data_IF_490019392918
#
_entry.id   IF_490019392918
#
_cell.length_a   1.000
_cell.length_b   1.000
_cell.length_c   1.000
_cell.angle_alpha   90.00
_cell.angle_beta   90.00
_cell.angle_gamma   90.00
#
_symmetry.space_group_name_H-M   'P 1'
#
loop_
_entity.id
_entity.type
_entity.pdbx_description
1 polymer ?
#
# COMPACT_ATOMS: atom_id res chain seq x y z
N UNK A 1 0.52 9.90 -7.67
CA UNK A 1 0.49 9.56 -6.35
C UNK A 1 0.74 8.19 -5.91
N UNK A 2 1.77 7.46 -5.18
CA UNK A 2 1.60 6.33 -4.76
C UNK A 2 1.25 6.30 -3.46
N UNK A 3 0.08 5.16 -3.33
CA UNK A 3 -0.24 4.91 -2.20
C UNK A 3 -0.37 3.07 -1.34
N UNK A 4 0.11 2.95 -0.45
CA UNK A 4 0.81 2.07 0.03
C UNK A 4 -1.05 1.19 1.42
N UNK A 5 -1.82 0.12 0.76
CA UNK A 5 -2.00 0.02 2.22
C UNK A 5 -2.30 -1.21 2.89
N UNK A 6 -2.71 -1.70 4.36
CA UNK A 6 -2.98 -3.22 5.06
C UNK A 6 -3.54 -3.13 5.71
N UNK A 7 -4.20 -4.22 6.35
CA UNK A 7 -5.06 -4.53 7.95
C UNK A 7 -4.05 -5.70 8.45
N UNK A 8 -3.99 -5.30 9.48
CA UNK A 8 -3.79 -6.32 10.25
C UNK A 8 -4.35 -6.65 11.68
N UNK A 9 -5.14 -8.19 11.89
CA UNK A 9 -5.89 -8.76 12.29
C UNK A 9 -5.31 -8.75 13.90
N UNK A 10 -5.78 -9.30 15.10
CA UNK A 10 -5.43 -9.79 16.48
C UNK A 10 -4.62 -11.03 15.65
N UNK A 11 -3.94 -11.81 16.82
CA UNK A 11 -3.00 -13.14 17.32
C UNK A 11 -4.12 -13.53 18.19
N UNK A 12 -4.10 -15.16 17.09
CA UNK A 12 -4.75 -15.91 18.37
C UNK A 12 -4.71 -15.89 19.76
N UNK A 13 -5.33 -15.44 20.40
CA UNK A 13 -5.14 -14.90 22.23
C UNK A 13 -5.86 -13.91 22.36
N UNK A 14 -5.40 -13.17 21.50
CA UNK A 14 -5.51 -11.02 21.32
C UNK A 14 -7.25 -11.22 21.48
N UNK A 15 -8.29 -11.86 22.24
CA UNK A 15 -9.74 -11.84 22.55
C UNK A 15 -10.14 -10.09 22.45
N UNK A 16 -11.01 -9.64 22.02
CA UNK A 16 -11.49 -8.51 21.30
C UNK A 16 -10.47 -6.91 21.10
N UNK A 17 -9.19 -7.40 20.68
CA UNK A 17 -8.52 -6.40 20.18
C UNK A 17 -9.20 -6.23 18.13
N UNK A 18 -8.83 -4.88 18.04
CA UNK A 18 -10.00 -4.40 16.36
C UNK A 18 -8.96 -4.84 15.80
N UNK A 19 -9.23 -4.86 14.20
CA UNK A 19 -8.39 -4.84 13.06
C UNK A 19 -7.80 -3.45 13.08
N UNK A 20 -7.01 -3.36 12.63
CA UNK A 20 -6.19 -2.19 11.89
C UNK A 20 -5.89 -1.85 10.80
N UNK A 21 -6.08 -1.01 10.27
CA UNK A 21 -5.88 -0.38 8.63
C UNK A 21 -5.20 0.82 9.00
N UNK A 22 -3.83 0.45 7.65
CA UNK A 22 -2.88 1.39 7.57
C UNK A 22 -2.94 2.18 6.07
N UNK A 23 -2.97 3.08 5.49
CA UNK A 23 -2.72 3.72 4.40
C UNK A 23 -1.60 4.91 4.58
N UNK A 24 -0.77 4.39 3.77
CA UNK A 24 0.37 5.70 3.46
C UNK A 24 0.25 5.99 1.93
N UNK A 25 0.85 7.31 1.71
CA UNK A 25 1.12 7.83 0.08
C UNK A 25 2.27 9.27 -0.04
N UNK A 26 2.42 8.56 -0.56
CA UNK A 26 3.53 9.95 -1.15
C UNK A 26 2.89 11.43 -1.36
N UNK A 27 3.86 12.46 -0.92
CA UNK A 27 3.52 13.50 -0.66
C UNK A 27 4.03 14.50 -1.78
N UNK A 28 5.24 14.36 -2.10
CA UNK A 28 5.92 15.03 -2.87
C UNK A 28 6.11 14.38 -4.57
N UNK A 29 6.83 14.83 -5.28
CA UNK A 29 6.90 14.36 -6.62
C UNK A 29 8.34 13.65 -7.17
N UNK A 30 9.22 13.48 -5.95
CA UNK A 30 10.54 12.27 -6.10
C UNK A 30 9.89 11.13 -5.46
N UNK A 31 8.63 11.41 -4.79
CA UNK A 31 8.10 10.04 -4.11
C UNK A 31 9.10 9.42 -2.98
N UNK A 32 9.44 10.39 -1.87
CA UNK A 32 10.08 9.70 -1.09
C UNK A 32 9.36 9.97 0.20
N UNK A 33 8.57 11.24 0.39
CA UNK A 33 8.06 11.14 1.27
C UNK A 33 6.89 10.83 1.62
N UNK A 34 6.61 9.82 2.63
CA UNK A 34 5.58 9.15 2.89
C UNK A 34 4.45 9.77 4.11
N UNK A 35 3.63 10.05 3.96
CA UNK A 35 2.70 10.58 5.11
C UNK A 35 1.53 9.21 5.22
N UNK A 36 0.94 8.96 6.79
CA UNK A 36 0.43 7.71 7.04
C UNK A 36 -1.15 8.53 7.64
N UNK A 37 -2.15 7.21 7.56
CA UNK A 37 -2.94 7.46 8.37
C UNK A 37 -3.68 6.26 8.49
N UNK A 38 -4.09 6.08 10.11
CA UNK A 38 -4.92 4.37 10.48
C UNK A 38 -5.75 4.63 11.17
N UNK A 39 -7.00 3.57 10.74
CA UNK A 39 -7.84 3.08 11.65
C UNK A 39 -8.30 2.13 11.65
N UNK A 40 -9.06 2.02 13.01
CA UNK A 40 -9.46 0.81 14.20
C UNK A 40 -10.73 0.32 13.06
N UNK A 41 -10.91 -0.65 13.18
CA UNK A 41 -12.20 -1.22 12.45
C UNK A 41 -12.21 -2.95 12.91
N UNK A 42 -13.44 -3.48 12.99
CA UNK A 42 -13.96 -4.25 13.95
C UNK A 42 -13.19 -5.68 13.39
N UNK A 43 -13.21 -6.44 14.77
CA UNK A 43 -12.60 -7.54 14.46
C UNK A 43 -12.61 -8.66 13.16
N UNK A 44 -11.43 -9.03 12.77
CA UNK A 44 -11.40 -10.12 11.04
C UNK A 44 -12.18 -9.02 9.94
N UNK A 45 -12.40 -7.78 10.11
CA UNK A 45 -13.11 -7.46 8.84
C UNK A 45 -11.46 -7.11 7.94
N UNK A 46 -11.75 -7.32 6.78
CA UNK A 46 -10.47 -7.83 5.99
C UNK A 46 -10.01 -7.13 4.57
N UNK A 47 -11.19 -5.90 4.16
CA UNK A 47 -11.51 -4.49 3.56
C UNK A 47 -11.27 -3.58 4.61
N UNK A 48 -10.92 -2.70 4.22
CA UNK A 48 -10.88 -1.31 4.61
C UNK A 48 -11.55 -0.90 4.70
N UNK A 49 -12.85 -0.30 6.04
CA UNK A 49 -13.92 -0.31 6.34
C UNK A 49 -13.91 1.50 6.05
N UNK A 50 -12.74 2.24 6.37
CA UNK A 50 -12.92 3.61 6.09
C UNK A 50 -11.81 4.30 5.29
N UNK A 51 -11.50 3.68 3.94
CA UNK A 51 -10.39 3.76 3.32
C UNK A 51 -11.33 5.20 2.75
N UNK A 52 -11.99 5.55 2.38
CA UNK A 52 -12.39 7.06 1.65
C UNK A 52 -12.08 8.30 2.94
N UNK A 53 -11.89 8.28 4.22
CA UNK A 53 -11.51 9.10 5.17
C UNK A 53 -9.94 9.33 4.55
N UNK A 54 -9.72 8.29 5.12
CA UNK A 54 -7.96 8.29 4.87
C UNK A 54 -7.63 8.33 3.56
N UNK A 55 -7.82 8.28 2.27
CA UNK A 55 -7.45 8.98 0.98
C UNK A 55 -7.47 10.17 0.66
N UNK A 56 -8.93 10.77 1.78
CA UNK A 56 -9.30 12.36 1.82
C UNK A 56 -7.66 13.25 2.50
N UNK A 57 -7.59 12.35 3.81
CA UNK A 57 -6.46 12.80 4.36
C UNK A 57 -5.15 13.00 3.85
N UNK A 58 -4.64 12.11 3.01
CA UNK A 58 -3.36 11.71 1.27
C UNK A 58 -3.47 12.75 0.91
N UNK A 59 -4.81 12.76 0.07
CA UNK A 59 -5.32 14.10 -0.86
C UNK A 59 -4.99 15.19 -0.20
N UNK A 60 -5.51 15.75 0.57
CA UNK A 60 -5.40 16.67 1.66
C UNK A 60 -3.90 16.97 1.62
N UNK A 61 -2.97 16.14 2.37
CA UNK A 61 -1.54 16.12 2.54
C UNK A 61 -0.88 16.38 1.19
N UNK A 62 -0.86 15.68 0.00
CA UNK A 62 -0.43 16.16 -1.15
C UNK A 62 -0.51 16.94 -1.42
N UNK A 63 -2.08 17.64 -1.75
CA UNK A 63 -2.47 19.31 -1.70
C UNK A 63 -1.17 20.38 -1.35
N UNK A 64 -1.50 20.50 -0.15
CA UNK A 64 -1.00 21.29 0.72
C UNK A 64 1.32 20.74 0.30
N UNK A 65 1.43 19.72 0.25
CA UNK A 65 2.83 19.94 0.15
C UNK A 65 2.92 19.79 -1.48
N UNK A 66 2.67 19.61 -2.07
CA UNK A 66 2.63 19.85 -4.11
C UNK A 66 2.28 21.00 -4.60
N UNK A 67 1.16 21.96 -4.09
CA UNK A 67 0.63 22.73 -4.51
C UNK A 67 -0.40 21.89 -5.35
N UNK A 68 -0.44 21.00 -6.21
CA UNK A 68 -1.28 20.13 -6.95
C UNK A 68 -2.13 19.29 -6.91
N UNK A 69 -3.45 18.87 -7.54
CA UNK A 69 -4.19 17.26 -6.90
C UNK A 69 -2.86 16.76 -7.81
N UNK A 70 -3.20 15.18 -7.68
CA UNK A 70 -2.43 13.93 -8.75
C UNK A 70 -3.35 13.87 -9.59
N UNK A 71 -2.68 13.72 -10.45
CA UNK A 71 -3.70 13.26 -12.18
C UNK A 71 -3.70 11.85 -12.11
N UNK A 72 -2.49 11.19 -11.17
CA UNK A 72 -2.56 9.90 -11.51
C UNK A 72 -2.75 8.80 -9.79
N UNK A 73 -3.00 8.23 -9.10
CA UNK A 73 -3.15 7.37 -8.54
C UNK A 73 -2.75 5.57 -8.39
N UNK A 74 -1.42 5.27 -7.86
CA UNK A 74 -0.94 4.06 -7.91
C UNK A 74 -1.34 3.73 -6.47
N UNK A 75 -2.36 2.53 -6.41
CA UNK A 75 -2.60 2.17 -4.95
C UNK A 75 -2.29 0.60 -4.57
N UNK A 76 -1.45 0.01 -3.98
CA UNK A 76 -0.59 -1.13 -3.62
C UNK A 76 -1.29 -1.74 -2.40
N UNK A 77 -1.90 -2.45 -2.13
CA UNK A 77 -2.91 -3.31 -1.90
C UNK A 77 -2.39 -4.90 -0.97
N UNK A 78 -1.83 -4.60 0.21
CA UNK A 78 -0.75 -5.97 1.49
C UNK A 78 -1.81 -6.84 1.50
N UNK A 79 -1.86 -7.29 2.37
CA UNK A 79 -2.58 -8.38 3.32
C UNK A 79 -3.86 -9.11 2.65
N UNK A 80 -4.11 -9.42 1.21
CA UNK A 80 -5.05 -9.67 0.53
C UNK A 80 -4.79 -11.00 -0.25
N UNK A 81 -5.75 -12.46 0.18
CA UNK A 81 -5.87 -13.75 -0.28
C UNK A 81 -6.53 -13.69 -1.89
N UNK A 82 -6.34 -14.26 -2.90
CA UNK A 82 -6.74 -14.49 -4.07
C UNK A 82 -8.15 -14.12 -4.31
N UNK A 83 -8.85 -14.83 -2.92
CA UNK A 83 -10.26 -15.19 -2.62
C UNK A 83 -10.67 -13.40 -2.31
N UNK A 84 -9.99 -12.89 -2.19
CA UNK A 84 -10.60 -11.34 -1.49
C UNK A 84 -9.88 -10.43 -2.56
N UNK A 85 -9.47 -10.66 -3.84
CA UNK A 85 -9.33 -9.84 -4.81
C UNK A 85 -10.97 -9.32 -5.62
N UNK A 86 -11.84 -9.53 -5.35
CA UNK A 86 -12.91 -9.50 -5.72
C UNK A 86 -13.24 -7.90 -4.96
N UNK A 87 -13.08 -8.21 -3.28
CA UNK A 87 -13.30 -7.49 -2.21
C UNK A 87 -12.42 -5.91 -2.23
N UNK A 88 -11.43 -6.70 -3.03
CA UNK A 88 -10.36 -5.10 -3.19
C UNK A 88 -11.17 -4.09 -4.55
N UNK A 89 -11.96 -4.80 -5.58
CA UNK A 89 -12.20 -4.20 -6.65
C UNK A 89 -13.92 -3.61 -6.40
N UNK A 90 -14.28 -4.21 -5.46
CA UNK A 90 -15.97 -4.16 -5.05
C UNK A 90 -16.60 -3.64 -4.13
N UNK A 91 -15.47 -3.11 -2.78
CA UNK A 91 -15.77 -2.67 -1.79
C UNK A 91 -14.49 -1.27 -1.49
N UNK A 92 -13.16 -1.74 -1.95
CA UNK A 92 -12.05 -0.56 -1.26
C UNK A 92 -12.15 0.20 -2.97
N UNK A 93 -11.86 0.09 -4.27
CA UNK A 93 -11.72 1.06 -5.13
C UNK A 93 -13.21 1.72 -5.39
N UNK A 94 -14.04 1.48 -5.13
CA UNK A 94 -15.26 2.72 -4.84
C UNK A 94 -15.18 3.68 -3.81
N UNK A 95 -14.53 3.37 -2.79
CA UNK A 95 -13.84 4.44 -1.43
C UNK A 95 -12.84 5.00 -2.01
N UNK A 96 -11.45 4.76 -2.98
CA UNK A 96 -11.07 5.71 -3.49
C UNK A 96 -11.61 6.60 -4.26
N UNK A 97 -12.68 6.53 -4.96
CA UNK A 97 -13.10 7.15 -6.47
C UNK A 97 -14.24 8.33 -5.42
N UNK A 98 -14.81 8.29 -4.21
CA UNK A 98 -15.68 8.50 -3.68
C UNK A 98 -14.68 9.64 -2.92
N UNK A 99 -13.75 9.45 -2.17
CA UNK A 99 -12.54 10.28 -1.56
C UNK A 99 -12.52 11.29 -2.63
N UNK A 100 -11.66 11.13 -4.04
CA UNK A 100 -11.65 12.15 -5.10
C UNK A 100 -12.75 12.79 -4.84
N UNK A 101 -13.98 12.52 -5.22
CA UNK A 101 -15.21 13.53 -5.26
C UNK A 101 -15.17 14.25 -3.97
N UNK A 102 -14.57 13.88 -2.40
CA UNK A 102 -15.36 14.46 -1.77
C UNK A 102 -13.94 15.64 -1.18
N UNK A 103 -13.00 15.23 -2.10
CA UNK A 103 -11.61 16.07 -2.08
C UNK A 103 -11.54 17.60 -3.05
N UNK A 104 -12.54 17.40 -4.03
CA UNK A 104 -13.11 18.45 -4.99
C UNK A 104 -13.12 19.34 -4.30
N UNK A 105 -14.47 19.91 -3.51
CA UNK A 105 -15.12 20.66 -2.90
C UNK A 105 -14.04 21.07 -2.24
N UNK A 106 -13.36 20.66 -1.20
CA UNK A 106 -12.15 21.18 -0.07
C UNK A 106 -11.09 21.65 -0.83
N UNK A 107 -10.76 20.86 -2.28
CA UNK A 107 -9.68 22.09 -2.87
C UNK A 107 -10.03 23.31 -3.44
N UNK A 108 -11.71 23.37 -3.71
CA UNK A 108 -12.16 24.35 -4.48
C UNK A 108 -12.12 25.69 -3.22
N UNK A 109 -12.75 25.29 -2.06
CA UNK A 109 -12.51 26.43 -1.08
C UNK A 109 -10.92 26.86 -0.66
N UNK A 110 -9.97 25.64 -0.84
CA UNK A 110 -8.47 26.20 -0.72
C UNK A 110 -7.77 27.10 -2.21
N UNK A 111 -7.86 26.72 -3.42
CA UNK A 111 -8.09 27.49 -4.62
C UNK A 111 -9.03 27.64 -4.91
N UNK A 112 -9.72 28.68 -4.86
CA UNK A 112 -11.00 29.40 -5.53
C UNK A 112 -10.95 30.10 -6.75
N UNK A 113 -10.43 29.59 -7.92
CA UNK A 113 -10.68 30.35 -8.78
C UNK A 113 -9.76 29.43 -10.20
N UNK A 114 -9.51 28.14 -9.40
CA UNK A 114 -8.43 26.84 -10.61
C UNK A 114 -9.98 25.99 -11.34
N UNK A 115 -10.40 26.57 -12.31
CA UNK A 115 -11.21 25.89 -13.53
C UNK A 115 -10.93 24.26 -13.32
N UNK A 116 -9.44 23.89 -13.38
CA UNK A 116 -9.43 22.31 -13.44
C UNK A 116 -10.25 21.68 -12.57
N UNK A 117 -10.27 22.06 -11.24
CA UNK A 117 -11.12 21.31 -10.13
C UNK A 117 -12.76 20.46 -10.81
N UNK A 118 -13.09 21.10 -11.77
CA UNK A 118 -14.68 20.44 -12.14
C UNK A 118 -14.06 19.25 -12.62
N UNK A 119 -13.34 19.10 -13.45
CA UNK A 119 -12.83 18.25 -14.70
C UNK A 119 -11.79 17.52 -13.96
N UNK A 120 -11.46 17.88 -12.69
CA UNK A 120 -10.51 16.46 -11.99
C UNK A 120 -11.00 15.20 -11.97
N UNK A 121 -10.04 14.20 -12.84
CA UNK A 121 -10.52 12.99 -12.32
C UNK A 121 -9.51 11.87 -12.46
N UNK A 122 -8.97 12.13 -11.47
CA UNK A 122 -7.30 10.86 -11.29
C UNK A 122 -7.67 9.39 -11.73
N UNK A 123 -7.03 9.20 -12.77
CA UNK A 123 -6.71 7.83 -13.27
C UNK A 123 -6.77 6.91 -12.03
N UNK A 124 -6.76 5.49 -11.60
CA UNK A 124 -6.70 4.81 -10.52
C UNK A 124 -6.14 3.70 -11.02
N UNK A 125 -5.05 3.06 -10.66
CA UNK A 125 -4.47 1.92 -10.96
C UNK A 125 -4.13 1.33 -9.52
N UNK A 126 -4.67 0.01 -9.34
CA UNK A 126 -5.38 -0.78 -8.33
C UNK A 126 -3.95 -1.68 -8.69
N UNK A 127 -3.28 -2.84 -7.82
CA UNK A 127 -2.21 -3.67 -7.45
C UNK A 127 -2.19 -4.27 -6.13
N UNK A 128 -2.95 -5.36 -6.17
CA UNK A 128 -3.02 -6.41 -4.84
C UNK A 128 -0.76 -7.15 -4.77
N UNK A 129 -0.67 -6.89 -3.41
CA UNK A 129 0.84 -7.19 -3.50
C UNK A 129 0.94 -8.63 -2.59
N UNK A 130 1.10 -9.92 -3.07
CA UNK A 130 1.42 -11.06 -2.21
C UNK A 130 3.07 -11.18 -1.92
N UNK A 131 3.15 -11.04 -0.58
CA UNK A 131 4.61 -11.44 -0.38
C UNK A 131 4.95 -12.64 0.36
N UNK A 132 3.70 -13.18 0.62
CA UNK A 132 3.90 -14.58 1.27
C UNK A 132 2.93 -16.16 0.20
N UNK A 133 3.85 -16.58 -0.69
CA UNK A 133 3.49 -17.87 -1.44
C UNK A 133 4.65 -18.27 -1.01
N UNK A 134 3.80 -20.26 -1.90
CA UNK A 134 5.18 -21.28 -2.23
C UNK A 134 5.63 -21.09 -3.37
N UNK A 135 5.41 -20.16 -4.08
CA UNK A 135 6.48 -19.94 -5.57
C UNK A 135 8.23 -19.41 -5.27
N UNK A 136 8.96 -19.93 -5.74
CA UNK A 136 10.33 -20.49 -5.93
C UNK A 136 10.56 -20.46 -6.94
N UNK A 137 11.77 -19.30 -7.50
CA UNK A 137 12.85 -18.91 -8.60
C UNK A 137 14.12 -19.50 -8.20
N UNK A 138 14.47 -20.29 -8.98
CA UNK A 138 15.89 -20.72 -9.20
C UNK A 138 16.94 -20.30 -10.56
N UNK A 139 18.03 -19.64 -10.19
CA UNK A 139 18.77 -19.76 -11.56
C UNK A 139 19.17 -20.74 -12.41
N UNK A 140 19.59 -20.83 -13.67
CA UNK A 140 19.83 -22.13 -14.39
C UNK A 140 20.97 -22.04 -14.24
N UNK A 141 21.25 -24.33 -13.82
CA UNK A 141 22.92 -24.01 -12.98
C UNK A 141 24.10 -23.22 -13.30
N UNK A 142 23.80 -23.33 -14.38
CA UNK A 142 25.30 -23.19 -15.00
C UNK A 142 26.01 -21.32 -15.27
N UNK A 143 25.33 -19.93 -14.83
CA UNK A 143 25.20 -19.21 -15.31
C UNK A 143 25.71 -18.13 -13.88
N UNK A 144 25.37 -18.57 -12.72
CA UNK A 144 25.41 -17.99 -11.16
C UNK A 144 26.76 -18.36 -10.23
N UNK A 145 27.99 -17.91 -10.95
CA UNK A 145 28.84 -18.98 -9.70
C UNK A 145 28.34 -18.65 -8.12
N UNK A 146 28.00 -20.01 -7.94
CA UNK A 146 27.60 -20.47 -6.22
C UNK A 146 26.09 -19.34 -6.04
N UNK A 147 25.57 -18.55 -6.55
CA UNK A 147 24.12 -18.28 -6.13
C UNK A 147 23.25 -19.07 -6.51
N UNK A 148 22.15 -18.93 -5.16
CA UNK A 148 21.42 -20.02 -5.34
C UNK A 148 20.13 -19.19 -5.30
N UNK A 149 20.12 -18.32 -6.19
CA UNK A 149 19.24 -17.10 -6.08
C UNK A 149 19.46 -16.58 -7.76
N UNK A 150 17.69 -16.16 -8.14
CA UNK A 150 18.12 -15.02 -9.17
C UNK A 150 18.74 -13.38 -9.13
N UNK A 151 18.98 -13.08 -10.14
CA UNK A 151 19.66 -11.91 -9.65
C UNK A 151 18.54 -10.91 -9.75
N UNK A 152 18.84 -10.10 -8.98
CA UNK A 152 17.74 -8.78 -8.68
C UNK A 152 17.41 -8.14 -10.00
N UNK A 153 15.97 -7.49 -9.96
CA UNK A 153 15.44 -7.30 -11.10
C UNK A 153 14.94 -8.13 -11.81
N UNK A 154 14.54 -9.92 -11.50
CA UNK A 154 13.96 -10.59 -12.00
C UNK A 154 12.50 -10.63 -12.30
N UNK A 155 11.78 -10.39 -13.37
CA UNK A 155 10.50 -10.42 -13.73
C UNK A 155 9.82 -12.07 -14.25
N UNK A 156 9.01 -12.22 -14.06
CA UNK A 156 8.70 -13.50 -14.19
C UNK A 156 6.86 -13.19 -14.72
N UNK A 157 5.90 -12.91 -15.50
CA UNK A 157 5.38 -12.66 -16.17
C UNK A 157 4.68 -13.58 -17.35
N UNK A 158 5.03 -14.77 -17.67
CA UNK A 158 4.34 -15.78 -18.64
C UNK A 158 4.28 -17.23 -17.63
N UNK A 159 3.72 -18.19 -18.38
CA UNK A 159 3.35 -19.76 -17.83
C UNK A 159 3.52 -19.75 -16.32
N UNK A 160 3.56 -19.57 -15.73
CA UNK A 160 3.17 -19.69 -14.22
C UNK A 160 2.83 -18.79 -13.73
N UNK A 161 1.84 -17.88 -14.52
CA UNK A 161 0.76 -16.37 -13.85
C UNK A 161 -0.29 -17.30 -14.22
N UNK A 162 -1.76 -16.36 -14.05
CA UNK A 162 -3.07 -16.62 -14.01
C UNK A 162 -2.98 -16.99 -15.24
N UNK A 163 -3.63 -17.33 -16.38
CA UNK A 163 -4.22 -17.07 -17.25
C UNK A 163 -5.59 -15.61 -17.41
N UNK A 164 -6.27 -16.24 -16.77
CA UNK A 164 -7.18 -15.04 -16.46
C UNK A 164 -7.07 -13.80 -15.84
N UNK A 165 -5.74 -12.97 -15.05
CA UNK A 165 -5.71 -12.03 -14.54
C UNK A 165 -4.23 -11.76 -14.79
N UNK A 166 -3.78 -10.23 -15.39
CA UNK A 166 -2.90 -9.88 -15.36
C UNK A 166 -2.22 -9.86 -14.08
N UNK A 167 -0.92 -10.53 -14.01
CA UNK A 167 0.05 -10.44 -12.73
C UNK A 167 1.57 -10.55 -13.14
N UNK A 168 2.42 -10.21 -12.35
CA UNK A 168 3.84 -11.14 -12.42
C UNK A 168 4.71 -11.24 -10.90
N UNK A 169 5.67 -11.43 -11.26
CA UNK A 169 6.35 -12.34 -9.65
C UNK A 169 7.83 -11.00 -9.96
N UNK A 170 8.08 -10.57 -8.97
CA UNK A 170 9.32 -9.44 -8.97
C UNK A 170 10.32 -10.06 -8.03
N UNK A 171 11.29 -10.11 -8.22
CA UNK A 171 12.56 -10.22 -7.31
C UNK A 171 13.48 -9.21 -7.40
N UNK A 172 12.70 -8.21 -6.92
CA UNK A 172 13.66 -6.68 -7.14
C UNK A 172 14.69 -7.04 -6.21
N UNK A 173 15.21 -7.39 -5.11
CA UNK A 173 16.57 -7.44 -4.16
C UNK A 173 17.04 -9.01 -4.27
N UNK A 174 18.92 -8.65 -4.00
CA UNK A 174 19.58 -9.65 -3.73
C UNK A 174 19.31 -10.30 -2.41
N UNK A 175 19.32 -11.82 -2.39
CA UNK A 175 19.13 -12.25 -0.88
C UNK A 175 20.02 -13.02 -0.55
N UNK A 176 20.75 -12.60 0.41
CA UNK A 176 22.18 -12.96 1.28
C UNK A 176 21.86 -14.49 1.94
N UNK A 177 20.61 -14.73 2.16
CA UNK A 177 20.59 -16.19 2.97
C UNK A 177 19.09 -16.74 2.25
N UNK A 178 19.25 -17.89 2.33
CA UNK A 178 18.45 -18.76 1.82
C UNK A 178 17.92 -18.39 0.37
N UNK A 179 16.66 -18.55 0.33
CA UNK A 179 15.77 -19.06 -1.32
C UNK A 179 14.78 -17.51 -1.06
N UNK A 180 15.53 -16.79 -1.84
CA UNK A 180 14.40 -14.97 -2.34
C UNK A 180 13.03 -15.83 -2.13
N UNK A 181 11.97 -14.84 -1.78
CA UNK A 181 10.85 -14.35 -1.71
C UNK A 181 10.23 -13.14 -3.01
N UNK A 182 10.19 -13.82 -4.28
CA UNK A 182 9.62 -12.95 -5.23
C UNK A 182 8.33 -12.26 -4.90
N UNK A 183 7.97 -10.77 -4.70
CA UNK A 183 6.93 -10.94 -4.96
C UNK A 183 5.28 -10.98 -5.42
N UNK A 184 4.50 -11.30 -5.64
CA UNK A 184 3.71 -11.44 -6.76
C UNK A 184 2.97 -10.41 -7.27
N UNK A 185 2.45 -9.55 -8.07
CA UNK A 185 1.48 -8.45 -8.45
C UNK A 185 0.79 -8.48 -9.23
N UNK A 186 -0.12 -8.52 -8.56
CA UNK A 186 -1.69 -8.75 -9.14
C UNK A 186 -2.79 -7.01 -9.73
N UNK A 187 -3.01 -7.55 -10.76
CA UNK A 187 -3.31 -6.33 -11.17
C UNK A 187 -4.72 -5.94 -11.22
N UNK A 188 -5.48 -5.42 -10.73
CA UNK A 188 -6.68 -5.54 -9.94
C UNK A 188 -7.76 -4.27 -11.07
N UNK A 189 -7.05 -3.03 -11.09
CA UNK A 189 -7.48 -2.32 -11.91
C UNK A 189 -6.41 -1.18 -12.58
N UNK A 190 -6.56 -0.86 -13.66
CA UNK A 190 -5.74 -0.12 -14.66
C UNK A 190 -6.67 0.85 -15.44
N UNK A 191 -7.02 2.13 -14.63
CA UNK A 191 -7.39 3.09 -15.52
C UNK A 191 -6.33 3.59 -16.11
N UNK A 192 -5.20 3.84 -16.04
CA UNK A 192 -4.11 4.43 -16.31
C UNK A 192 -3.67 4.19 -17.63
N UNK A 193 -3.75 2.72 -17.99
CA UNK A 193 -3.77 2.06 -19.29
C UNK A 193 -2.06 2.21 -19.71
N UNK A 194 -1.29 1.84 -18.08
CA UNK A 194 0.06 1.02 -18.38
C UNK A 194 -0.20 -0.24 -19.26
N UNK A 195 0.91 -0.33 -19.90
CA UNK A 195 1.45 -1.24 -19.99
C UNK A 195 1.86 -2.28 -18.80
N UNK A 196 2.47 -4.24 -19.02
CA UNK A 196 2.42 -4.74 -17.85
C UNK A 196 3.94 -4.51 -17.84
N UNK A 197 4.50 -4.04 -19.10
CA UNK A 197 6.00 -3.66 -18.86
C UNK A 197 6.56 -2.53 -17.75
N UNK A 198 5.37 -1.05 -18.42
CA UNK A 198 5.88 -0.19 -17.59
C UNK A 198 5.11 -0.21 -15.86
N UNK A 199 4.25 -1.56 -15.39
CA UNK A 199 4.14 -1.53 -14.28
C UNK A 199 5.68 -2.15 -13.27
N UNK A 200 5.85 -3.15 -14.37
CA UNK A 200 7.25 -3.88 -13.48
C UNK A 200 8.38 -3.12 -13.38
N UNK A 201 8.38 -2.19 -14.00
CA UNK A 201 9.55 -0.92 -14.14
C UNK A 201 8.96 0.05 -12.85
N UNK A 202 7.96 0.45 -13.18
CA UNK A 202 7.69 1.38 -11.88
C UNK A 202 7.49 0.55 -10.84
N UNK A 203 6.94 -0.63 -10.57
CA UNK A 203 7.04 -1.46 -9.25
C UNK A 203 8.51 -1.54 -8.47
N UNK A 204 9.45 -1.73 -9.62
CA UNK A 204 11.02 -2.27 -9.66
C UNK A 204 11.15 -0.80 -9.04
N UNK A 205 11.38 -0.10 -9.25
CA UNK A 205 11.83 1.54 -9.10
C UNK A 205 11.52 2.01 -7.79
N UNK A 206 10.07 1.92 -7.51
CA UNK A 206 9.37 2.16 -6.19
C UNK A 206 10.32 1.22 -5.10
N UNK A 207 10.40 0.23 -5.29
CA UNK A 207 11.51 -1.04 -4.53
C UNK A 207 12.54 -0.35 -4.12
N UNK A 208 13.15 0.89 -4.75
CA UNK A 208 14.60 1.46 -4.37
C UNK A 208 14.17 2.80 -3.47
N UNK A 209 13.06 3.11 -3.44
CA UNK A 209 12.48 4.52 -2.75
C UNK A 209 12.62 4.09 -1.29
N UNK A 210 12.73 3.00 -0.85
CA UNK A 210 12.92 3.15 1.12
C UNK A 210 13.97 3.76 1.49
N UNK A 211 13.59 4.32 2.52
CA UNK A 211 14.38 5.60 3.40
C UNK A 211 15.42 4.52 4.11
N UNK A 212 15.11 2.86 4.72
CA UNK A 212 15.28 2.36 5.56
C UNK A 212 16.66 1.96 4.96
N UNK A 213 17.09 1.31 4.03
CA UNK A 213 18.07 0.33 3.63
C UNK A 213 18.48 1.42 1.91
N UNK A 214 19.54 1.04 1.87
CA UNK A 214 20.66 1.70 0.79
C UNK A 214 20.41 0.59 -0.43
N UNK A 215 19.58 -0.39 -0.34
CA UNK A 215 19.36 -1.63 -1.29
C UNK A 215 17.90 -2.21 -1.47
N UNK A 216 17.58 -2.26 -2.96
CA UNK A 216 16.11 -2.65 -3.03
C UNK A 216 15.32 -3.42 -2.28
N UNK A 217 14.45 -2.72 -1.56
CA UNK A 217 13.72 -3.81 -0.64
C UNK A 217 12.96 -5.20 -1.19
N UNK A 218 12.34 -5.96 -0.56
CA UNK A 218 11.80 -7.06 -1.42
C UNK A 218 10.22 -6.73 -1.48
N UNK A 219 9.62 -5.81 -1.18
CA UNK A 219 8.52 -5.73 -1.96
C UNK A 219 8.51 -3.91 -2.26
N UNK A 220 7.41 -3.65 -2.44
CA UNK A 220 7.39 -2.01 -3.12
C UNK A 220 7.09 -1.32 -1.42
N UNK A 221 7.93 -0.05 -1.61
CA UNK A 221 8.30 0.44 -0.29
C UNK A 221 6.65 0.65 0.22
N UNK A 222 5.73 1.43 -0.70
CA UNK A 222 4.53 1.64 -0.20
C UNK A 222 3.70 0.99 0.64
N UNK A 223 3.23 -0.53 0.10
CA UNK A 223 2.83 -1.75 0.87
C UNK A 223 4.07 -2.31 1.89
N UNK A 224 5.02 -1.83 2.13
CA UNK A 224 6.16 -1.94 3.26
C UNK A 224 5.68 -1.16 4.13
N UNK A 225 5.78 0.08 4.17
CA UNK A 225 5.21 0.96 5.36
C UNK A 225 4.18 1.20 5.45
N UNK A 226 3.17 0.57 4.82
CA UNK A 226 2.08 0.83 5.80
C UNK A 226 1.91 -0.82 6.48
N UNK A 227 2.54 -1.80 5.96
CA UNK A 227 3.11 -2.62 6.78
C UNK A 227 3.80 -2.29 8.12
N UNK A 228 4.55 -1.75 8.31
CA UNK A 228 5.16 -0.74 9.09
C UNK A 228 4.43 0.00 10.12
N UNK A 229 3.14 0.34 9.72
CA UNK A 229 2.86 1.25 10.13
C UNK A 229 1.82 0.55 11.03
N UNK A 230 0.59 -0.75 10.39
CA UNK A 230 0.04 -1.56 11.04
C UNK A 230 0.80 -2.01 12.33
N UNK A 231 2.02 -2.48 12.08
CA UNK A 231 2.69 -3.16 13.02
C UNK A 231 3.24 -2.31 14.35
N UNK A 232 3.15 -0.13 14.07
CA UNK A 232 3.41 0.39 14.84
C UNK A 232 2.01 0.42 15.74
N UNK A 233 0.91 0.43 15.04
CA UNK A 233 0.01 0.74 15.55
C UNK A 233 -0.39 -0.55 16.63
N UNK A 234 0.19 -1.94 16.25
CA UNK A 234 -0.25 -3.05 17.04
C UNK A 234 0.87 -2.75 18.28
N UNK A 235 1.93 -2.46 18.28
CA UNK A 235 2.41 -1.71 19.39
C UNK A 235 1.78 -0.49 20.10
N UNK A 236 1.34 0.25 19.73
CA UNK A 236 0.10 1.41 20.53
C UNK A 236 -0.94 0.80 21.45
N UNK A 237 -1.58 -0.24 20.96
CA UNK A 237 -2.68 -0.72 21.06
C UNK A 237 -2.42 -1.67 21.98
N UNK A 238 -1.03 -2.37 22.39
CA UNK A 238 -0.77 -3.30 23.79
C UNK A 238 -1.13 -3.04 25.00
N UNK A 239 -0.62 -1.81 25.20
CA UNK A 239 -0.80 -1.15 26.75
C UNK A 239 -2.47 -1.26 26.80
N UNK A 240 -3.70 -1.03 25.80
CA UNK A 240 -4.89 -0.79 25.62
C UNK A 240 -5.55 -2.44 25.69
N UNK A 241 -4.87 -3.24 25.06
CA UNK A 241 -5.46 -4.99 24.92
C UNK A 241 -5.00 -5.61 26.51
N UNK A 242 -3.88 -5.04 27.22
CA UNK A 242 -3.08 -5.13 28.51
C UNK A 242 -3.79 -4.69 29.78
N UNK A 243 -5.19 -4.06 29.21
CA UNK A 243 -5.64 -3.04 30.70
C UNK A 243 -4.96 -1.88 31.14
N UNK A 244 -3.95 -1.62 30.57
CA UNK A 244 -3.27 -0.65 30.92
C UNK A 244 -3.65 1.09 30.74
N UNK A 245 -4.64 1.11 29.74
CA UNK A 245 -4.93 2.18 29.44
C UNK A 245 -6.93 1.98 29.34
N UNK A 246 -7.84 2.85 29.93
CA UNK A 246 -9.21 3.02 29.88
C UNK A 246 -9.38 3.81 28.84
N UNK A 247 -9.86 3.60 27.50
CA UNK A 247 -10.45 4.63 26.46
C UNK A 247 -11.52 4.97 26.28
N UNK A 248 -11.53 6.64 26.85
CA UNK A 248 -13.20 7.28 27.33
C UNK A 248 -13.66 6.94 26.34
N UNK A 249 -15.33 6.67 27.12
CA UNK A 249 -15.99 6.15 26.03
C UNK A 249 -16.94 7.51 25.65
N UNK A 250 -16.98 7.74 24.20
CA UNK A 250 -17.47 8.91 23.71
C UNK A 250 -17.22 9.40 22.30
N UNK A 251 -17.86 9.89 21.35
CA UNK A 251 -17.96 10.50 20.00
C UNK A 251 -16.37 11.12 19.64
N UNK A 252 -15.09 11.51 19.93
CA UNK A 252 -14.20 12.02 20.11
C UNK A 252 -13.03 10.36 19.53
N UNK A 253 -12.96 9.29 19.39
CA UNK A 253 -12.25 8.34 18.96
C UNK A 253 -11.32 8.55 17.62
N UNK A 254 -12.56 9.08 16.69
CA UNK A 254 -11.63 9.09 15.16
C UNK A 254 -10.57 9.96 15.21
N UNK A 255 -9.68 10.29 15.70
CA UNK A 255 -8.19 10.96 14.95
C UNK A 255 -7.58 10.31 15.51
N UNK A 256 -7.03 8.78 15.60
CA UNK A 256 -5.55 8.20 15.70
C UNK A 256 -4.62 8.85 14.76
N UNK A 257 -3.69 9.89 14.86
CA UNK A 257 -2.21 10.64 14.66
C UNK A 257 -1.84 10.21 12.74
N UNK A 258 -1.80 11.37 12.57
CA UNK A 258 -0.46 11.93 11.48
C UNK A 258 0.51 11.55 11.65
N UNK A 259 1.03 10.39 11.37
CA UNK A 259 2.47 10.12 11.61
C UNK A 259 3.10 10.36 10.38
N UNK A 260 4.72 10.85 10.57
CA UNK A 260 5.65 10.97 9.39
C UNK A 260 6.14 9.61 9.14
N UNK A 261 5.66 8.56 8.67
CA UNK A 261 6.30 7.14 8.33
C UNK A 261 8.08 6.93 8.88
N UNK A 262 9.15 8.20 8.49
CA UNK A 262 10.48 8.11 8.60
C UNK A 262 10.41 8.25 10.71
N UNK A 263 9.46 8.76 11.54
CA UNK A 263 9.40 9.01 12.85
C UNK A 263 9.16 7.44 13.38
N UNK A 264 8.39 6.75 12.65
CA UNK A 264 8.20 5.38 12.69
C UNK A 264 9.14 4.49 13.09
N UNK A 265 10.37 4.57 13.35
CA UNK A 265 12.12 4.37 13.48
C UNK A 265 11.94 4.32 15.06
#
# INVERSE_FOLDING_TARGET
MIMGADVTHPKAGDDGCPSMAGVVATVDQQKIHYLASARLQDSNTEYIANLEDMVVDRLKDYFSFSGSAPGHIMFYRDGVSESQYGMVHDEELPQIKAACERFKPIWMEWDPGNNVIETWNPLITVLVVGKRHHTRFYPEISKLHNDINCPAGLVVDKEIVNPNRTSFYLQNHHSPLGTARSSHYVIIKNESKYTVEELQEITNKICHTGSRATVALSVCTPALYADILCNRLRCYMYPASNGGIRIPTGDSAARLLAFDVLSLG
#
